data_IF_104341041656
#
_entry.id   IF_104341041656
#
_cell.length_a   1.000
_cell.length_b   1.000
_cell.length_c   1.000
_cell.angle_alpha   90.00
_cell.angle_beta   90.00
_cell.angle_gamma   90.00
#
_symmetry.space_group_name_H-M   'P 1'
#
loop_
_entity.id
_entity.type
_entity.pdbx_description
1 polymer ?
#
# COMPACT_ATOMS: atom_id res chain seq x y z
N UNK A 1 21.67 0.34 17.55
CA UNK A 1 21.74 1.44 16.59
C UNK A 1 20.78 2.15 16.01
N UNK A 2 20.16 2.81 17.35
CA UNK A 2 19.04 3.31 16.73
C UNK A 2 18.41 4.65 16.85
N UNK A 3 19.71 5.50 16.81
CA UNK A 3 19.37 6.76 17.69
C UNK A 3 18.75 7.89 16.08
N UNK A 4 18.43 7.33 15.04
CA UNK A 4 17.97 8.01 13.92
C UNK A 4 16.47 8.29 14.06
N UNK A 5 15.66 9.36 14.38
CA UNK A 5 14.11 9.28 14.52
C UNK A 5 13.67 9.33 12.62
N UNK A 6 12.93 8.62 12.64
CA UNK A 6 11.44 9.09 11.38
C UNK A 6 11.56 10.16 11.35
N UNK A 7 11.80 10.42 9.80
CA UNK A 7 10.74 11.49 8.91
C UNK A 7 9.64 11.36 9.29
N UNK A 8 8.65 12.18 9.54
CA UNK A 8 7.21 12.02 9.71
C UNK A 8 6.78 12.86 8.09
N UNK A 9 7.19 13.70 7.39
CA UNK A 9 6.62 14.37 6.22
C UNK A 9 8.16 14.69 5.37
N UNK A 10 8.30 14.68 4.20
CA UNK A 10 9.50 14.78 3.40
C UNK A 10 10.25 15.82 3.23
N UNK A 11 9.60 17.17 3.79
CA UNK A 11 10.15 18.38 3.91
C UNK A 11 10.93 18.37 4.54
N UNK A 12 10.99 17.62 6.27
CA UNK A 12 12.24 17.61 7.31
C UNK A 12 12.83 16.17 7.08
N UNK A 13 12.73 15.15 6.12
CA UNK A 13 13.36 14.03 5.88
C UNK A 13 15.04 14.29 5.30
N UNK A 14 15.94 14.21 6.14
CA UNK A 14 17.68 14.20 5.78
C UNK A 14 18.32 13.51 5.16
N UNK A 15 17.40 12.07 5.45
CA UNK A 15 18.12 10.42 4.94
C UNK A 15 17.33 10.01 4.43
N UNK A 16 17.70 8.72 3.48
CA UNK A 16 17.18 7.88 3.00
C UNK A 16 17.72 6.87 3.40
N UNK A 17 16.94 5.35 4.04
CA UNK A 17 16.99 4.21 4.05
C UNK A 17 17.28 3.49 2.62
N UNK A 18 18.51 2.90 2.02
CA UNK A 18 18.83 2.24 1.14
C UNK A 18 19.06 0.39 1.46
N UNK A 19 18.43 -0.42 0.95
CA UNK A 19 18.86 -2.08 1.09
C UNK A 19 19.49 -2.10 -0.23
N UNK A 20 20.99 -2.37 0.31
CA UNK A 20 22.09 -3.01 -0.50
C UNK A 20 22.51 -4.24 -0.02
N UNK A 21 22.47 -5.64 -0.66
CA UNK A 21 22.98 -6.86 -0.81
C UNK A 21 22.81 -7.35 0.92
N UNK A 22 21.31 -6.90 1.34
CA UNK A 22 21.16 -7.62 2.55
C UNK A 22 21.23 -6.67 4.06
N UNK A 23 22.07 -5.50 3.50
CA UNK A 23 22.26 -4.69 4.50
C UNK A 23 21.64 -2.85 4.37
N UNK A 24 21.57 -2.73 5.43
CA UNK A 24 20.74 -1.15 5.43
C UNK A 24 21.63 0.04 5.38
N UNK A 25 21.58 0.76 4.65
CA UNK A 25 22.78 1.88 4.53
C UNK A 25 21.38 3.33 4.66
N UNK A 26 22.42 4.36 5.16
CA UNK A 26 21.65 5.56 5.50
C UNK A 26 22.29 6.57 4.14
N UNK A 27 21.63 7.00 3.03
CA UNK A 27 21.98 8.79 2.20
C UNK A 27 21.19 9.68 2.83
N UNK A 28 22.33 10.83 2.42
CA UNK A 28 22.01 11.88 2.49
C UNK A 28 21.27 12.60 1.43
N UNK A 29 20.01 12.93 1.81
CA UNK A 29 18.89 13.38 0.07
C UNK A 29 19.06 14.66 0.06
N UNK A 30 19.59 15.68 1.44
CA UNK A 30 19.88 17.29 1.01
C UNK A 30 21.17 17.96 2.00
N UNK A 31 21.20 19.11 1.88
CA UNK A 31 22.55 19.14 2.57
C UNK A 31 22.67 19.38 4.53
N UNK A 32 23.07 18.78 4.80
CA UNK A 32 23.78 18.50 6.05
C UNK A 32 24.31 19.85 6.48
N UNK A 33 23.60 20.77 7.68
CA UNK A 33 24.33 21.90 8.46
C UNK A 33 24.78 21.31 9.76
N UNK A 34 25.53 22.03 10.40
CA UNK A 34 26.11 21.48 11.32
C UNK A 34 24.63 21.83 12.97
N UNK A 35 24.45 20.68 13.07
CA UNK A 35 23.99 20.58 14.11
C UNK A 35 22.16 20.11 13.95
N UNK A 36 21.40 19.84 12.70
CA UNK A 36 20.30 19.52 12.46
C UNK A 36 20.20 18.08 13.26
N UNK A 37 18.93 17.83 13.33
CA UNK A 37 18.08 16.44 13.51
C UNK A 37 18.37 15.55 12.41
N UNK A 38 18.66 14.25 12.10
CA UNK A 38 18.99 13.14 11.07
C UNK A 38 17.76 12.52 11.28
N UNK A 39 16.86 13.04 9.97
CA UNK A 39 15.96 12.13 9.99
C UNK A 39 15.63 10.93 9.06
N UNK A 40 15.14 9.92 9.12
CA UNK A 40 15.11 8.74 8.02
C UNK A 40 13.68 8.59 7.40
N UNK A 41 13.51 8.21 6.24
CA UNK A 41 12.59 7.88 5.72
C UNK A 41 13.10 6.59 4.39
N UNK A 42 12.09 5.54 4.30
CA UNK A 42 12.17 4.87 3.04
C UNK A 42 12.00 6.01 1.92
N UNK A 43 13.51 5.09 1.02
CA UNK A 43 14.00 5.74 -0.41
C UNK A 43 12.63 5.24 -1.45
N UNK A 44 12.99 5.50 -2.75
CA UNK A 44 12.53 5.35 -4.23
C UNK A 44 12.21 3.49 -4.31
N UNK A 45 13.66 3.03 -3.42
CA UNK A 45 13.45 1.36 -3.50
C UNK A 45 12.48 1.04 -2.71
N UNK A 46 12.02 1.49 -2.34
CA UNK A 46 10.80 0.78 -1.45
C UNK A 46 9.13 1.35 -2.00
N UNK A 47 8.43 0.15 -2.28
CA UNK A 47 7.23 0.19 -3.05
C UNK A 47 6.42 0.73 -2.26
N UNK A 48 5.74 2.26 -2.05
CA UNK A 48 5.19 2.53 -0.77
C UNK A 48 3.34 2.48 -1.18
N UNK A 49 2.31 1.88 -0.31
CA UNK A 49 1.06 2.24 -0.24
C UNK A 49 0.59 3.13 0.69
N UNK A 50 0.15 4.35 0.57
CA UNK A 50 -0.25 5.03 1.44
C UNK A 50 0.86 5.15 2.46
N UNK A 51 1.97 5.60 2.06
CA UNK A 51 3.19 5.87 2.57
C UNK A 51 3.91 4.81 3.31
N UNK A 52 3.21 3.49 3.46
CA UNK A 52 4.00 2.74 3.72
C UNK A 52 4.21 1.70 3.31
N UNK A 53 5.45 1.27 3.54
CA UNK A 53 6.43 0.42 2.38
C UNK A 53 5.85 -1.17 2.97
N UNK A 54 5.67 -1.69 1.27
CA UNK A 54 5.28 -2.85 1.13
C UNK A 54 6.37 -4.06 0.65
N UNK A 55 6.67 -3.15 -0.22
CA UNK A 55 7.75 -4.39 -0.67
C UNK A 55 8.93 -3.12 -1.32
N UNK A 56 10.35 -4.08 -1.56
CA UNK A 56 11.22 -3.72 -2.17
C UNK A 56 11.56 -4.00 -3.65
N UNK A 57 11.64 -2.41 -4.49
CA UNK A 57 11.35 -2.63 -5.79
C UNK A 57 13.04 -3.37 -6.13
N UNK A 58 13.77 -4.69 -6.21
CA UNK A 58 14.51 -4.88 -6.47
C UNK A 58 14.90 -4.19 -8.44
N UNK A 59 15.49 -3.25 -7.49
CA UNK A 59 16.52 -2.51 -9.05
C UNK A 59 16.97 -3.62 -9.95
N UNK A 60 16.38 -4.18 -10.99
CA UNK A 60 17.23 -4.94 -11.73
C UNK A 60 17.87 -3.49 -12.63
N UNK A 61 19.41 -4.20 -12.35
CA UNK A 61 19.72 -2.85 -13.79
C UNK A 61 19.92 -3.58 -14.81
N UNK A 62 19.18 -3.42 -16.34
CA UNK A 62 19.36 -3.63 -17.27
C UNK A 62 17.63 -3.73 -17.88
N UNK A 63 17.30 -2.91 -18.67
CA UNK A 63 16.34 -2.60 -19.85
C UNK A 63 15.59 -4.23 -20.09
N UNK A 64 14.28 -3.88 -18.89
CA UNK A 64 12.80 -4.48 -20.03
C UNK A 64 12.02 -4.01 -19.42
N UNK A 65 11.39 -3.12 -19.80
CA UNK A 65 9.34 -2.71 -19.65
C UNK A 65 8.91 -4.53 -19.43
N UNK A 66 8.82 -4.57 -18.52
CA UNK A 66 7.94 -6.17 -18.31
C UNK A 66 7.08 -5.43 -17.07
N UNK A 67 5.96 -5.02 -16.84
CA UNK A 67 5.12 -4.23 -15.71
C UNK A 67 5.28 -5.60 -15.19
N UNK A 68 5.04 -5.21 -14.02
CA UNK A 68 4.70 -6.66 -12.75
C UNK A 68 3.28 -6.95 -13.21
N UNK A 69 3.06 -8.36 -13.59
CA UNK A 69 1.47 -8.62 -13.52
C UNK A 69 0.93 -8.54 -12.62
N UNK A 70 -0.58 -7.89 -12.97
CA UNK A 70 -1.33 -7.50 -12.32
C UNK A 70 -2.09 -8.50 -11.50
N UNK A 71 -1.70 -9.54 -11.27
CA UNK A 71 -2.24 -11.15 -10.42
C UNK A 71 -1.73 -11.17 -8.85
N UNK A 72 -1.79 -9.67 -8.20
CA UNK A 72 -2.08 -9.80 -6.63
C UNK A 72 -2.39 -8.45 -5.76
N UNK A 73 -3.59 -8.12 -6.78
CA UNK A 73 -4.07 -6.55 -6.52
C UNK A 73 -5.73 -7.06 -6.59
N UNK A 74 -6.22 -8.86 -7.48
CA UNK A 74 -7.29 -8.95 -7.53
C UNK A 74 -7.73 -9.50 -6.03
N UNK A 75 -8.23 -9.13 -5.08
CA UNK A 75 -8.83 -9.37 -4.01
C UNK A 75 -10.16 -10.68 -4.19
N UNK A 76 -10.56 -11.70 -4.05
CA UNK A 76 -11.32 -12.69 -3.89
C UNK A 76 -12.82 -11.60 -4.30
N UNK A 77 -12.94 -11.08 -5.31
CA UNK A 77 -14.42 -10.60 -6.15
C UNK A 77 -15.69 -11.78 -5.96
N UNK A 78 -16.62 -11.40 -6.04
CA UNK A 78 -18.11 -11.77 -6.40
C UNK A 78 -18.03 -11.54 -7.43
N UNK A 79 -18.48 -12.31 -8.25
CA UNK A 79 -19.02 -11.93 -10.04
C UNK A 79 -20.23 -11.24 -9.61
N UNK A 80 -21.31 -11.53 -8.81
CA UNK A 80 -23.12 -11.43 -8.48
C UNK A 80 -22.74 -9.93 -8.29
N UNK A 81 -22.48 -9.24 -7.02
CA UNK A 81 -21.97 -8.05 -6.68
C UNK A 81 -21.28 -7.23 -6.79
N UNK A 82 -19.88 -7.83 -7.17
CA UNK A 82 -18.46 -6.76 -7.30
C UNK A 82 -18.13 -6.61 -5.97
N UNK A 83 -18.26 -7.14 -4.58
CA UNK A 83 -17.34 -7.11 -3.56
C UNK A 83 -16.34 -7.53 -3.60
N UNK A 84 -15.09 -7.25 -2.86
CA UNK A 84 -13.91 -7.94 -3.07
C UNK A 84 -13.83 -8.43 -1.70
N UNK A 85 -12.88 -9.36 -1.18
CA UNK A 85 -13.33 -9.97 -0.19
C UNK A 85 -11.24 -10.22 0.05
N UNK A 86 -10.49 -10.58 1.45
CA UNK A 86 -9.31 -10.02 1.98
C UNK A 86 -8.96 -12.27 0.99
N UNK A 87 -10.05 -12.55 1.71
CA UNK A 87 -9.58 -14.45 1.67
C UNK A 87 -10.72 -15.01 1.01
N UNK A 88 -10.53 -15.78 0.04
CA UNK A 88 -11.62 -17.04 -0.71
C UNK A 88 -12.48 -17.50 0.17
N UNK A 89 -12.49 -17.90 1.65
CA UNK A 89 -13.16 -18.39 2.57
C UNK A 89 -14.55 -17.30 2.69
N UNK A 90 -14.19 -15.82 2.88
CA UNK A 90 -15.40 -14.96 2.98
C UNK A 90 -15.56 -14.82 1.76
N UNK A 91 -15.36 -14.83 0.68
CA UNK A 91 -15.98 -14.99 -0.72
C UNK A 91 -16.79 -15.81 -1.14
N UNK A 92 -17.22 -17.40 -0.54
CA UNK A 92 -17.64 -18.13 -0.77
C UNK A 92 -18.41 -18.80 0.71
N UNK A 93 -18.34 -17.65 1.67
CA UNK A 93 -19.46 -17.42 2.62
C UNK A 93 -20.56 -16.91 1.91
N UNK A 94 -19.97 -15.98 1.33
CA UNK A 94 -20.85 -14.67 1.16
C UNK A 94 -21.87 -15.11 -0.20
N UNK A 95 -21.17 -16.20 -1.22
CA UNK A 95 -22.30 -16.59 -1.76
C UNK A 95 -22.84 -17.53 -1.38
N UNK A 96 -22.65 -18.60 -0.35
CA UNK A 96 -23.50 -19.44 0.11
C UNK A 96 -24.51 -18.85 1.33
N UNK A 97 -24.31 -17.71 2.02
CA UNK A 97 -25.04 -17.14 3.39
C UNK A 97 -25.87 -16.06 3.03
N UNK A 98 -24.93 -15.22 2.46
CA UNK A 98 -25.43 -14.04 2.00
C UNK A 98 -26.20 -13.71 0.67
N UNK A 99 -27.35 -12.75 0.29
CA UNK A 99 -28.08 -12.96 -0.76
C UNK A 99 -27.22 -11.53 -0.98
N UNK A 100 -26.63 -11.77 -2.99
CA UNK A 100 -26.00 -10.36 -2.94
C UNK A 100 -27.16 -9.15 -3.97
N UNK A 101 -27.02 -8.25 -3.03
CA UNK A 101 -27.98 -7.34 -2.82
C UNK A 101 -28.03 -6.24 -3.72
N UNK A 102 -26.83 -5.97 -4.76
CA UNK A 102 -26.12 -5.95 -5.84
C UNK A 102 -27.22 -5.31 -6.97
N UNK A 103 -28.19 -5.76 -6.97
CA UNK A 103 -29.09 -5.68 -8.18
C UNK A 103 -30.02 -4.46 -7.77
N UNK A 104 -29.75 -3.64 -7.38
CA UNK A 104 -30.25 -2.30 -7.26
C UNK A 104 -31.11 -1.84 -5.96
N UNK A 105 -32.23 -2.93 -5.33
CA UNK A 105 -32.98 -3.12 -4.35
C UNK A 105 -32.87 -2.67 -3.30
N UNK A 106 -31.71 -1.74 -2.74
CA UNK A 106 -31.26 -1.47 -1.68
C UNK A 106 -32.21 -0.14 -0.88
N UNK A 107 -33.03 -0.75 0.28
CA UNK A 107 -33.75 -0.10 1.29
C UNK A 107 -33.42 1.11 1.69
N UNK A 108 -31.95 1.58 2.13
CA UNK A 108 -31.53 2.60 3.19
C UNK A 108 -29.81 2.94 1.85
N UNK A 109 -30.37 4.29 0.83
CA UNK A 109 -28.96 4.57 0.67
C UNK A 109 -28.63 5.39 1.68
N UNK A 110 -26.92 5.36 1.37
CA UNK A 110 -26.47 6.63 1.83
C UNK A 110 -26.65 7.65 0.68
N UNK A 111 -26.80 9.09 1.42
CA UNK A 111 -26.80 10.35 0.78
C UNK A 111 -25.19 10.86 0.61
N UNK A 112 -24.32 10.29 0.95
CA UNK A 112 -23.14 10.88 1.15
C UNK A 112 -21.90 9.84 0.02
N UNK A 113 -22.74 8.75 -0.61
CA UNK A 113 -21.44 8.04 -1.41
C UNK A 113 -22.69 7.02 -1.66
N UNK A 114 -22.15 6.11 -2.77
CA UNK A 114 -22.82 5.16 -3.61
C UNK A 114 -22.96 3.84 -2.85
N UNK A 115 -22.73 3.54 -1.20
CA UNK A 115 -23.08 2.33 -0.76
C UNK A 115 -24.46 2.87 -0.62
N UNK A 116 -24.84 1.55 0.17
CA UNK A 116 -26.15 1.58 0.50
C UNK A 116 -26.35 0.27 2.24
N UNK A 117 -26.74 0.72 2.75
CA UNK A 117 -26.93 -0.32 4.00
C UNK A 117 -28.35 -1.05 4.22
N UNK A 118 -28.41 -2.43 4.99
CA UNK A 118 -29.53 -2.57 5.70
C UNK A 118 -29.28 -2.98 6.97
N UNK A 119 -31.07 -3.04 7.88
CA UNK A 119 -30.84 -2.52 8.91
C UNK A 119 -30.27 -4.26 9.89
#
# INVERSE_FOLDING_TARGET
MSYVNWARFPMEQSLVAVQCQGQIFYESCKELYQNPELLVWYGDCYEKFLDIPVSLQVIKQGNQASGPSEESAEGYRCERCGKVFTYEYYRDKHLKYTPCVDKGDRKFPCSLCKRSFEK
#
